data_IF_558415829148
#
_entry.id   IF_558415829148
#
_cell.length_a   1.000
_cell.length_b   1.000
_cell.length_c   1.000
_cell.angle_alpha   90.00
_cell.angle_beta   90.00
_cell.angle_gamma   90.00
#
_symmetry.space_group_name_H-M   'P 1'
#
loop_
_entity.id
_entity.type
_entity.pdbx_description
1 polymer ?
#
# COMPACT_ATOMS: atom_id res chain seq x y z
N UNK A 1 27.39 -45.41 -15.21
CA UNK A 1 26.45 -44.55 -16.67
C UNK A 1 25.20 -44.27 -15.82
N UNK A 2 24.72 -43.52 -15.13
CA UNK A 2 23.87 -43.10 -14.76
C UNK A 2 23.74 -41.54 -14.11
N UNK A 3 23.51 -40.28 -15.21
CA UNK A 3 23.61 -38.85 -14.40
C UNK A 3 23.43 -37.98 -15.56
N UNK A 4 22.45 -37.99 -15.83
CA UNK A 4 22.47 -37.61 -16.89
C UNK A 4 20.69 -37.09 -17.52
N UNK A 5 19.66 -36.85 -16.49
CA UNK A 5 18.28 -36.64 -16.75
C UNK A 5 17.48 -35.54 -15.87
N UNK A 6 18.47 -34.47 -14.90
CA UNK A 6 17.82 -33.81 -13.97
C UNK A 6 17.50 -32.41 -14.58
N UNK A 7 17.91 -31.87 -15.75
CA UNK A 7 18.22 -30.68 -16.67
C UNK A 7 16.72 -30.39 -17.33
N UNK A 8 16.45 -31.57 -18.08
CA UNK A 8 15.10 -30.89 -18.98
C UNK A 8 13.91 -31.18 -18.42
N UNK A 9 13.81 -32.59 -17.20
CA UNK A 9 13.06 -32.00 -16.21
C UNK A 9 12.55 -30.39 -15.66
N UNK A 10 13.22 -29.72 -15.21
CA UNK A 10 13.49 -28.09 -14.93
C UNK A 10 12.79 -27.59 -16.02
N UNK A 11 13.44 -27.94 -17.38
CA UNK A 11 12.41 -26.51 -18.56
C UNK A 11 11.37 -27.14 -18.52
N UNK A 12 11.12 -28.72 -18.44
CA UNK A 12 9.42 -28.79 -18.86
C UNK A 12 8.45 -28.09 -17.60
N UNK A 13 8.83 -27.98 -16.69
CA UNK A 13 8.04 -26.80 -15.58
C UNK A 13 8.27 -25.80 -15.89
N UNK A 14 9.38 -25.12 -16.66
CA UNK A 14 9.09 -23.72 -16.32
C UNK A 14 7.97 -23.77 -17.96
N UNK A 15 8.22 -24.60 -18.83
CA UNK A 15 7.27 -24.44 -19.81
C UNK A 15 5.78 -24.35 -19.59
N UNK A 16 5.37 -25.41 -18.53
CA UNK A 16 3.66 -25.42 -18.38
C UNK A 16 3.55 -24.27 -17.33
N UNK A 17 3.97 -23.30 -17.07
CA UNK A 17 3.74 -22.32 -16.18
C UNK A 17 3.58 -21.39 -16.63
N UNK A 18 4.04 -20.64 -18.14
CA UNK A 18 4.20 -19.37 -18.69
C UNK A 18 2.71 -19.64 -19.58
N UNK A 19 2.25 -21.29 -20.19
CA UNK A 19 1.13 -20.99 -20.54
C UNK A 19 -0.30 -20.96 -20.20
N UNK A 20 -0.27 -20.26 -18.90
CA UNK A 20 -1.81 -20.46 -18.03
C UNK A 20 -1.77 -18.88 -17.87
N UNK A 21 -1.45 -18.09 -18.45
CA UNK A 21 -1.68 -16.33 -18.97
C UNK A 21 -2.91 -16.05 -19.79
N UNK A 22 -3.92 -16.80 -19.59
CA UNK A 22 -5.05 -16.20 -20.43
C UNK A 22 -5.05 -14.40 -20.17
N UNK A 23 -5.54 -13.70 -21.74
CA UNK A 23 -6.14 -12.68 -21.37
C UNK A 23 -7.72 -12.75 -21.30
N UNK A 24 -8.16 -12.31 -19.95
CA UNK A 24 -9.29 -11.64 -20.08
C UNK A 24 -9.80 -10.86 -21.32
N UNK A 25 -11.02 -11.76 -22.05
CA UNK A 25 -11.80 -10.54 -23.48
C UNK A 25 -12.89 -10.02 -22.50
N UNK A 26 -12.75 -9.01 -22.41
CA UNK A 26 -13.83 -8.15 -21.91
C UNK A 26 -14.90 -8.21 -23.48
N UNK A 27 -16.12 -9.25 -23.10
CA UNK A 27 -17.17 -8.97 -24.06
C UNK A 27 -17.97 -7.76 -23.79
N UNK A 28 -17.67 -6.67 -24.47
CA UNK A 28 -18.78 -5.49 -24.82
C UNK A 28 -19.98 -6.20 -24.55
N UNK A 29 -21.24 -5.58 -24.13
CA UNK A 29 -22.29 -5.60 -23.97
C UNK A 29 -23.04 -4.73 -24.22
N UNK A 30 -23.49 -4.59 -25.61
CA UNK A 30 -24.50 -3.94 -26.19
C UNK A 30 -25.76 -3.02 -25.32
N UNK A 31 -26.08 -2.03 -25.48
CA UNK A 31 -27.59 -1.41 -25.92
C UNK A 31 -28.68 -1.41 -24.73
N UNK A 32 -28.93 -0.30 -24.46
CA UNK A 32 -30.47 -0.01 -24.20
C UNK A 32 -30.48 1.59 -24.74
N UNK A 33 -31.06 2.14 -25.84
CA UNK A 33 -31.58 3.00 -26.18
C UNK A 33 -32.81 3.47 -25.15
N UNK A 34 -32.66 4.73 -25.01
CA UNK A 34 -33.62 5.88 -24.88
C UNK A 34 -33.89 7.34 -25.31
N UNK A 35 -33.98 7.43 -26.71
CA UNK A 35 -34.24 9.05 -26.99
C UNK A 35 -35.30 10.07 -26.07
N UNK A 36 -35.97 11.14 -26.14
CA UNK A 36 -35.28 12.02 -26.80
C UNK A 36 -35.51 13.93 -26.28
N UNK A 37 -35.11 14.60 -26.77
CA UNK A 37 -35.78 15.37 -28.19
C UNK A 37 -34.35 16.56 -28.35
N UNK A 38 -34.22 16.43 -30.09
CA UNK A 38 -33.49 17.84 -30.38
C UNK A 38 -33.67 19.15 -30.10
N UNK A 39 -32.80 20.02 -29.96
CA UNK A 39 -32.86 21.51 -30.55
C UNK A 39 -31.91 21.76 -31.28
N UNK A 40 -32.16 22.16 -32.22
CA UNK A 40 -31.76 23.01 -33.28
C UNK A 40 -30.81 24.40 -32.50
N UNK A 41 -29.49 24.74 -33.03
CA UNK A 41 -29.06 25.85 -33.53
C UNK A 41 -27.73 26.10 -34.05
N UNK A 42 -27.59 26.87 -35.20
CA UNK A 42 -25.97 27.02 -36.14
C UNK A 42 -25.32 27.22 -35.19
N UNK A 43 -23.94 27.17 -35.58
CA UNK A 43 -22.95 28.41 -35.62
C UNK A 43 -21.73 27.59 -36.34
N UNK A 44 -21.68 27.83 -37.66
CA UNK A 44 -20.79 28.79 -38.76
C UNK A 44 -19.02 28.19 -37.30
N UNK A 45 -18.06 26.88 -37.77
CA UNK A 45 -17.05 26.88 -37.91
C UNK A 45 -16.24 26.97 -39.30
N UNK A 46 -15.18 28.77 -38.95
CA UNK A 46 -14.54 28.64 -39.83
C UNK A 46 -13.01 28.22 -39.72
N UNK A 47 -12.22 27.79 -40.41
CA UNK A 47 -11.33 26.75 -40.96
C UNK A 47 -10.00 27.79 -40.80
N UNK A 48 -9.29 27.81 -39.74
CA UNK A 48 -7.84 28.59 -39.62
C UNK A 48 -6.55 27.64 -39.61
N UNK A 49 -6.25 28.47 -40.63
CA UNK A 49 -5.05 27.35 -40.68
C UNK A 49 -4.39 27.24 -39.96
N UNK A 50 -3.17 26.39 -39.14
CA UNK A 50 -2.19 25.81 -38.06
C UNK A 50 -1.16 26.05 -38.27
N UNK A 51 -0.23 27.31 -37.93
CA UNK A 51 1.00 27.79 -37.74
C UNK A 51 1.64 26.93 -36.84
N UNK A 52 2.47 26.26 -37.58
CA UNK A 52 3.50 25.51 -36.38
C UNK A 52 4.40 26.33 -35.28
N UNK A 53 3.63 26.39 -34.11
CA UNK A 53 4.82 27.09 -33.27
C UNK A 53 5.61 26.43 -32.67
N UNK A 54 7.13 26.48 -32.48
CA UNK A 54 8.04 25.63 -31.75
C UNK A 54 8.24 25.95 -29.99
N UNK A 55 7.54 25.34 -29.24
CA UNK A 55 7.41 25.45 -27.67
C UNK A 55 8.88 24.62 -27.43
N UNK A 56 9.57 26.00 -27.15
CA UNK A 56 10.49 25.87 -26.93
C UNK A 56 10.34 25.26 -24.83
N UNK A 57 11.05 23.91 -24.64
CA UNK A 57 10.70 23.26 -23.09
C UNK A 57 10.85 24.39 -22.52
N UNK A 58 10.06 25.12 -21.06
CA UNK A 58 10.41 25.62 -20.10
C UNK A 58 11.45 24.59 -19.17
N UNK A 59 12.39 25.41 -18.65
CA UNK A 59 13.76 24.88 -17.93
C UNK A 59 13.12 23.92 -16.73
N UNK A 60 13.84 23.01 -16.34
CA UNK A 60 13.11 21.92 -15.49
C UNK A 60 13.17 22.69 -14.27
N UNK A 61 11.62 22.74 -13.85
CA UNK A 61 11.80 23.21 -12.50
C UNK A 61 12.18 22.17 -11.27
N UNK A 62 13.23 22.95 -10.52
CA UNK A 62 13.56 21.98 -9.29
C UNK A 62 12.53 21.60 -8.78
N UNK A 63 12.75 20.40 -7.99
CA UNK A 63 12.00 19.59 -7.22
C UNK A 63 11.24 20.66 -5.88
N UNK A 64 9.76 21.02 -5.67
CA UNK A 64 9.34 21.82 -4.79
C UNK A 64 9.93 20.92 -3.24
N UNK A 65 10.52 21.66 -2.32
CA UNK A 65 10.62 20.77 -1.22
C UNK A 65 9.40 19.78 -0.94
N UNK A 66 9.26 18.16 -0.57
CA UNK A 66 8.46 17.57 -0.54
C UNK A 66 8.04 17.71 1.06
N UNK A 67 6.95 17.71 1.19
CA UNK A 67 6.51 18.76 2.41
C UNK A 67 6.80 17.55 3.88
N UNK A 68 6.66 17.59 4.92
CA UNK A 68 7.19 16.62 6.22
C UNK A 68 6.13 15.87 6.10
N UNK A 69 6.41 13.89 6.22
CA UNK A 69 5.99 13.32 6.22
C UNK A 69 5.04 13.10 7.84
N UNK A 70 3.83 12.32 8.29
CA UNK A 70 3.77 11.85 9.56
C UNK A 70 5.02 10.80 9.73
N UNK A 71 5.82 11.21 10.56
CA UNK A 71 7.58 10.05 11.02
C UNK A 71 6.95 9.03 12.07
N UNK A 72 6.10 9.21 13.07
CA UNK A 72 5.70 8.64 14.29
C UNK A 72 5.08 7.57 13.88
N UNK A 73 5.61 6.23 13.09
CA UNK A 73 5.32 5.30 13.27
C UNK A 73 5.00 4.33 14.34
N UNK A 74 3.45 3.89 14.64
CA UNK A 74 2.77 3.73 15.85
C UNK A 74 2.21 2.08 15.49
N UNK A 75 2.92 1.01 16.43
CA UNK A 75 2.09 -0.05 15.84
C UNK A 75 1.06 -0.73 17.41
N UNK A 76 -0.08 -1.06 17.06
CA UNK A 76 -0.84 -1.70 17.93
C UNK A 76 -1.61 -2.82 17.76
N UNK A 77 -2.19 -3.50 18.30
CA UNK A 77 -2.90 -5.08 18.18
C UNK A 77 -3.95 -5.01 19.01
N UNK A 78 -5.25 -4.99 18.73
CA UNK A 78 -6.73 -5.19 19.45
C UNK A 78 -6.87 -7.00 19.56
N UNK A 79 -6.43 -7.79 20.69
CA UNK A 79 -7.04 -8.99 21.22
C UNK A 79 -8.45 -8.99 21.12
N UNK A 80 -8.45 -10.62 20.65
CA UNK A 80 -9.98 -11.24 21.17
C UNK A 80 -10.09 -11.21 22.62
N UNK A 81 -11.55 -11.24 23.40
CA UNK A 81 -12.00 -11.57 24.54
C UNK A 81 -11.13 -12.72 25.07
N UNK A 82 -11.28 -13.61 26.50
CA UNK A 82 -11.36 -14.77 26.73
C UNK A 82 -12.30 -15.39 26.15
N UNK A 83 -12.14 -16.97 25.08
CA UNK A 83 -10.72 -17.55 25.73
C UNK A 83 -9.79 -17.34 24.61
N UNK A 84 -9.71 -16.74 23.54
CA UNK A 84 -8.89 -15.92 22.77
C UNK A 84 -8.04 -15.25 22.80
N UNK A 85 -7.72 -14.85 23.74
CA UNK A 85 -7.13 -14.03 24.18
C UNK A 85 -5.47 -13.93 23.76
N UNK A 86 -5.11 -14.83 23.09
CA UNK A 86 -4.18 -14.77 22.42
C UNK A 86 -3.71 -14.08 21.06
N UNK A 87 -4.91 -14.53 20.18
CA UNK A 87 -5.46 -13.94 18.86
C UNK A 87 -5.79 -12.80 19.12
N UNK A 88 -5.06 -11.74 17.89
CA UNK A 88 -5.61 -10.55 17.36
C UNK A 88 -6.33 -10.22 16.30
N UNK A 89 -7.43 -9.48 16.79
CA UNK A 89 -8.62 -9.20 15.54
C UNK A 89 -8.29 -8.29 14.82
N UNK A 90 -7.27 -7.21 14.86
CA UNK A 90 -6.49 -6.08 14.70
C UNK A 90 -5.25 -5.78 14.67
N UNK A 91 -4.50 -5.94 13.97
CA UNK A 91 -3.08 -5.37 13.63
C UNK A 91 -3.32 -4.20 12.73
N UNK A 92 -2.44 -3.09 13.55
CA UNK A 92 -2.21 -1.67 12.80
C UNK A 92 -0.57 -1.66 13.13
N UNK A 93 0.07 -0.97 12.07
CA UNK A 93 1.35 -0.33 12.06
C UNK A 93 1.39 1.02 11.23
N UNK A 94 1.91 2.40 11.12
CA UNK A 94 1.51 2.95 10.44
C UNK A 94 1.58 4.53 11.16
N UNK A 95 1.89 5.57 10.40
CA UNK A 95 1.86 6.90 10.66
C UNK A 95 0.94 7.62 10.47
N UNK A 96 0.22 8.37 11.51
CA UNK A 96 -1.18 9.12 11.74
C UNK A 96 -0.77 10.81 11.77
N UNK A 97 -1.16 11.47 10.88
CA UNK A 97 -1.02 12.67 11.50
C UNK A 97 -3.02 13.44 11.11
N UNK A 98 -3.03 14.46 12.02
CA UNK A 98 -5.04 14.50 12.14
C UNK A 98 -4.34 16.17 11.94
N UNK A 99 -5.46 16.62 11.06
CA UNK A 99 -5.70 18.25 10.79
C UNK A 99 -7.14 18.50 10.35
N UNK A 100 -7.04 19.02 11.62
CA UNK A 100 -8.54 19.69 12.43
C UNK A 100 -8.55 21.18 12.10
N UNK A 101 -9.74 21.65 11.44
CA UNK A 101 -9.95 22.80 10.80
C UNK A 101 -10.49 23.63 12.37
N UNK A 102 -9.07 24.06 12.84
CA UNK A 102 -9.86 24.87 14.12
C UNK A 102 -10.49 25.79 14.40
N UNK A 103 -11.20 26.35 13.32
CA UNK A 103 -12.78 27.17 13.49
C UNK A 103 -13.69 26.47 14.41
N UNK A 104 -13.74 25.40 14.12
CA UNK A 104 -14.83 24.34 14.97
C UNK A 104 -14.19 24.30 16.50
N UNK A 105 -13.02 24.10 16.88
CA UNK A 105 -12.31 24.04 18.33
C UNK A 105 -12.35 24.89 18.93
N UNK A 106 -11.35 25.65 18.66
CA UNK A 106 -11.10 27.24 19.41
C UNK A 106 -11.39 28.36 18.75
N UNK A 107 -12.36 28.91 17.39
CA UNK A 107 -13.21 29.82 17.00
C UNK A 107 -12.06 30.46 16.65
N UNK A 108 -10.18 30.00 15.75
CA UNK A 108 -9.41 30.56 15.63
C UNK A 108 -9.66 29.81 13.73
N UNK A 109 -8.91 30.70 12.76
CA UNK A 109 -8.56 30.06 11.38
C UNK A 109 -7.49 29.55 11.25
N UNK A 110 -6.86 28.69 12.22
CA UNK A 110 -5.34 28.21 12.53
C UNK A 110 -5.53 26.81 12.31
N UNK A 111 -5.43 25.63 10.74
CA UNK A 111 -5.08 24.31 10.76
C UNK A 111 -3.95 23.69 11.67
N UNK A 112 -4.93 23.04 12.37
CA UNK A 112 -4.38 22.31 13.81
C UNK A 112 -3.89 21.15 13.22
N UNK A 113 -2.59 21.23 13.51
CA UNK A 113 -1.83 19.34 13.23
C UNK A 113 -1.46 18.42 14.07
N UNK A 114 -1.86 17.73 14.42
CA UNK A 114 -1.62 16.24 15.67
C UNK A 114 -1.01 15.72 14.99
N UNK A 115 0.39 14.86 15.44
CA UNK A 115 0.52 13.85 15.08
C UNK A 115 0.03 12.94 15.98
N UNK A 116 -0.35 11.75 15.84
CA UNK A 116 -0.79 10.54 16.81
C UNK A 116 0.89 10.09 17.34
N UNK A 117 0.81 10.07 18.74
CA UNK A 117 2.68 9.84 19.08
C UNK A 117 2.61 8.19 19.19
N UNK A 118 3.89 7.92 19.21
CA UNK A 118 4.02 6.47 19.50
C UNK A 118 3.85 5.95 20.84
N UNK A 119 3.92 6.50 21.78
CA UNK A 119 3.19 5.73 22.76
C UNK A 119 1.44 5.71 23.02
N UNK A 120 1.11 6.14 22.12
CA UNK A 120 -0.71 6.11 21.65
C UNK A 120 -1.09 4.63 22.74
N UNK A 121 -1.77 4.33 23.76
CA UNK A 121 -2.06 3.21 24.48
C UNK A 121 -3.80 2.79 23.15
N UNK A 122 -3.18 1.67 22.69
CA UNK A 122 -4.77 1.04 21.76
C UNK A 122 -5.48 0.04 22.66
N UNK A 123 -6.16 0.08 22.22
CA UNK A 123 -7.68 -0.67 23.12
C UNK A 123 -8.70 -0.86 21.76
N UNK A 124 -9.90 -1.88 21.71
CA UNK A 124 -10.70 -1.83 21.02
C UNK A 124 -11.61 -2.77 20.78
N UNK A 125 -12.63 -3.56 19.94
CA UNK A 125 -13.45 -4.59 19.81
C UNK A 125 -13.37 -5.55 18.61
N UNK A 126 -13.44 -6.86 18.91
CA UNK A 126 -13.49 -7.30 17.95
C UNK A 126 -14.66 -8.17 17.89
N UNK A 127 -15.88 -7.25 16.88
CA UNK A 127 -16.90 -7.61 16.40
C UNK A 127 -16.88 -8.54 15.10
N UNK A 128 -17.91 -9.35 14.70
CA UNK A 128 -18.16 -10.29 13.63
C UNK A 128 -18.21 -9.32 12.28
N UNK A 129 -19.06 -7.96 12.52
CA UNK A 129 -19.39 -7.21 11.66
C UNK A 129 -18.40 -5.75 11.27
N UNK A 130 -18.40 -5.46 12.57
CA UNK A 130 -17.82 -4.23 12.72
C UNK A 130 -16.26 -4.02 13.51
N UNK A 131 -15.40 -3.87 13.95
CA UNK A 131 -14.25 -4.18 14.56
C UNK A 131 -13.62 -2.25 14.54
N UNK A 132 -13.59 -2.13 16.25
CA UNK A 132 -12.46 -0.71 16.49
C UNK A 132 -11.17 -0.75 17.05
N UNK A 133 -10.73 -0.06 16.17
CA UNK A 133 -9.38 0.33 16.81
C UNK A 133 -9.48 1.57 17.62
N UNK A 134 -9.20 1.65 19.15
CA UNK A 134 -9.37 3.26 20.04
C UNK A 134 -7.35 3.69 20.31
N UNK A 135 -7.38 4.44 19.82
CA UNK A 135 -6.05 4.84 20.30
C UNK A 135 -6.08 6.33 21.50
N UNK A 136 -5.75 5.98 22.33
CA UNK A 136 -5.87 7.26 23.63
C UNK A 136 -4.39 7.98 23.88
N UNK A 137 -4.28 8.99 23.78
CA UNK A 137 -2.86 9.76 24.01
C UNK A 137 -3.56 10.97 24.56
N UNK A 138 -2.28 11.38 25.93
CA UNK A 138 -2.04 12.44 26.72
C UNK A 138 -1.35 13.60 25.54
N UNK A 139 -1.73 14.98 25.91
CA UNK A 139 -0.49 16.09 25.78
C UNK A 139 -0.54 17.35 26.61
N UNK A 140 0.60 17.58 27.20
CA UNK A 140 0.71 18.44 28.24
C UNK A 140 0.67 19.71 27.84
N UNK A 141 -0.79 20.83 27.89
CA UNK A 141 -0.30 22.44 27.37
C UNK A 141 0.85 22.87 27.52
N UNK A 142 1.69 23.40 26.53
CA UNK A 142 2.89 24.04 27.00
C UNK A 142 2.58 25.36 27.57
N UNK A 143 1.69 26.00 27.88
CA UNK A 143 1.59 27.23 28.58
C UNK A 143 0.14 26.99 29.54
N UNK A 144 -0.40 26.23 29.86
CA UNK A 144 -1.16 26.28 30.95
C UNK A 144 -1.61 24.75 31.45
N UNK A 145 -2.09 25.17 32.79
CA UNK A 145 -2.07 24.04 33.63
C UNK A 145 -3.34 23.53 33.37
N UNK A 146 -3.01 23.21 32.14
CA UNK A 146 -4.22 21.58 30.87
C UNK A 146 -3.90 20.67 30.85
N UNK A 147 -4.45 19.68 30.75
CA UNK A 147 -4.07 18.33 30.16
C UNK A 147 -5.31 18.22 29.23
N UNK A 148 -4.46 17.41 27.98
CA UNK A 148 -5.65 17.19 26.83
C UNK A 148 -5.55 15.80 26.35
N UNK A 149 -6.42 15.10 26.50
CA UNK A 149 -6.60 13.61 26.39
C UNK A 149 -6.94 13.56 25.01
N UNK A 150 -6.62 12.58 24.18
CA UNK A 150 -7.48 12.51 22.74
C UNK A 150 -7.49 11.27 22.62
N UNK A 151 -8.71 10.99 22.15
CA UNK A 151 -9.41 9.50 21.36
C UNK A 151 -9.55 9.38 20.53
N UNK A 152 -8.79 8.88 19.52
CA UNK A 152 -9.14 8.30 18.05
C UNK A 152 -9.40 6.89 17.92
N UNK A 153 -10.87 7.05 17.53
CA UNK A 153 -11.20 5.73 17.20
C UNK A 153 -11.43 5.69 15.49
N UNK A 154 -11.38 4.16 15.05
CA UNK A 154 -10.90 3.78 13.62
C UNK A 154 -12.00 2.56 13.78
N UNK A 155 -13.18 2.86 13.20
CA UNK A 155 -13.69 1.77 12.99
C UNK A 155 -13.74 1.20 11.98
N UNK A 156 -13.80 -0.20 11.62
CA UNK A 156 -13.62 -1.22 10.71
C UNK A 156 -14.88 -1.67 10.59
N UNK A 157 -15.14 -2.15 8.84
CA UNK A 157 -16.67 -2.79 8.76
C UNK A 157 -16.43 -3.87 7.59
N UNK A 158 -17.12 -4.87 7.83
CA UNK A 158 -17.23 -5.99 7.05
C UNK A 158 -18.80 -5.96 5.76
N UNK A 159 -18.19 -6.17 4.73
CA UNK A 159 -19.26 -6.17 3.64
C UNK A 159 -19.26 -7.74 2.98
N UNK A 160 -20.30 -8.28 3.45
CA UNK A 160 -20.60 -9.64 3.59
C UNK A 160 -21.41 -10.09 1.94
N UNK A 161 -21.71 -8.68 0.99
CA UNK A 161 -22.80 -9.23 -0.11
C UNK A 161 -22.19 -10.02 -1.15
N UNK A 162 -20.62 -9.44 -1.80
CA UNK A 162 -20.12 -9.35 -3.10
C UNK A 162 -18.40 -9.79 -3.13
N UNK A 163 -17.65 -9.40 -2.14
CA UNK A 163 -16.25 -9.55 -2.20
C UNK A 163 -15.58 -10.13 -1.21
N UNK A 164 -16.75 -10.32 0.13
CA UNK A 164 -15.69 -10.63 1.27
C UNK A 164 -14.93 -9.40 1.65
N UNK A 165 -15.28 -8.24 1.60
CA UNK A 165 -13.89 -7.32 1.91
C UNK A 165 -14.42 -6.62 3.63
N UNK A 166 -13.36 -6.22 4.06
CA UNK A 166 -13.58 -4.81 4.77
C UNK A 166 -12.51 -3.36 4.16
N UNK A 167 -13.06 -2.88 5.05
CA UNK A 167 -12.60 -1.36 4.79
C UNK A 167 -12.68 -0.63 6.22
N UNK A 168 -12.09 0.66 6.23
CA UNK A 168 -12.69 1.50 7.09
C UNK A 168 -13.44 2.52 6.91
N UNK A 169 -14.64 2.66 7.72
CA UNK A 169 -15.95 3.13 7.62
C UNK A 169 -15.92 4.46 8.46
N UNK A 170 -15.50 4.47 9.57
CA UNK A 170 -15.54 6.04 10.26
C UNK A 170 -14.42 5.82 10.72
N UNK A 171 -13.89 7.25 11.11
CA UNK A 171 -12.46 8.04 11.63
C UNK A 171 -13.32 9.00 12.74
N UNK A 172 -12.83 8.81 14.20
CA UNK A 172 -13.48 9.89 14.83
C UNK A 172 -12.45 10.18 15.70
N UNK A 173 -12.52 11.31 16.51
CA UNK A 173 -11.03 12.12 17.02
C UNK A 173 -12.57 13.08 18.18
N UNK A 174 -12.18 12.36 19.58
CA UNK A 174 -12.80 12.97 20.81
C UNK A 174 -11.41 13.72 21.18
N UNK A 175 -11.16 15.26 21.43
CA UNK A 175 -10.74 15.55 22.58
C UNK A 175 -11.67 16.15 23.58
N UNK A 176 -10.55 15.97 24.73
CA UNK A 176 -11.04 16.69 26.18
C UNK A 176 -9.97 17.13 26.88
N UNK A 177 -10.66 18.43 27.62
CA UNK A 177 -9.13 18.76 27.70
C UNK A 177 -9.66 19.01 29.68
N UNK A 178 -8.79 19.10 30.07
CA UNK A 178 -8.99 19.20 31.62
C UNK A 178 -8.45 20.34 31.96
N UNK A 179 -9.00 21.20 33.16
CA UNK A 179 -8.09 21.82 33.94
C UNK A 179 -7.11 21.31 35.42
N UNK A 180 -5.84 21.10 35.72
CA UNK A 180 -5.24 19.95 36.53
C UNK A 180 -5.69 21.61 37.66
N UNK A 181 -5.67 22.47 37.98
CA UNK A 181 -6.19 23.22 38.65
C UNK A 181 -7.18 23.43 39.69
N UNK A 182 -8.91 23.28 38.86
CA UNK A 182 -10.07 23.57 39.57
C UNK A 182 -11.26 22.40 39.57
N UNK A 183 -12.06 21.89 40.69
CA UNK A 183 -12.74 20.93 39.95
C UNK A 183 -14.16 21.13 40.07
N UNK A 184 -14.87 20.49 39.14
CA UNK A 184 -14.77 19.27 37.87
C UNK A 184 -13.47 19.76 37.17
N UNK A 185 -12.95 18.54 37.09
CA UNK A 185 -11.37 19.00 36.52
C UNK A 185 -11.58 19.15 35.28
N UNK A 186 -13.03 18.81 34.38
CA UNK A 186 -13.33 18.73 32.91
C UNK A 186 -13.56 20.13 32.50
N UNK A 187 -13.19 21.00 31.32
CA UNK A 187 -13.27 22.07 31.03
C UNK A 187 -14.16 21.96 29.55
N UNK A 188 -13.85 20.98 28.63
CA UNK A 188 -14.54 20.75 27.28
C UNK A 188 -14.17 19.76 26.51
N UNK A 189 -14.97 19.28 26.02
CA UNK A 189 -15.22 17.86 25.26
C UNK A 189 -15.37 18.06 23.55
N UNK A 190 -14.66 17.78 23.00
CA UNK A 190 -14.86 18.02 21.34
C UNK A 190 -15.17 16.92 20.48
N UNK A 191 -16.00 16.67 19.45
CA UNK A 191 -16.13 15.83 18.61
C UNK A 191 -16.02 16.15 17.35
N UNK A 192 -15.32 15.22 16.93
CA UNK A 192 -15.31 15.32 15.17
C UNK A 192 -15.41 14.19 14.75
N UNK A 193 -15.83 13.70 12.96
CA UNK A 193 -15.62 12.78 12.64
C UNK A 193 -16.02 12.67 11.05
N UNK A 194 -15.04 11.63 10.44
CA UNK A 194 -14.91 11.33 9.58
C UNK A 194 -15.48 10.10 8.89
N UNK A 195 -16.65 10.23 8.38
CA UNK A 195 -18.44 9.33 8.63
C UNK A 195 -17.93 9.55 6.65
N UNK A 196 -17.53 8.47 5.95
CA UNK A 196 -18.29 8.37 4.35
C UNK A 196 -16.76 7.50 3.65
N UNK A 197 -16.66 6.29 4.17
CA UNK A 197 -16.10 5.49 3.69
C UNK A 197 -16.92 4.43 2.92
N UNK A 198 -16.01 3.91 2.01
CA UNK A 198 -14.99 2.73 2.20
C UNK A 198 -13.94 3.47 2.22
N UNK A 199 -12.95 3.73 3.07
CA UNK A 199 -11.24 3.85 2.86
C UNK A 199 -10.69 2.66 2.97
N UNK A 200 -9.75 2.43 1.92
CA UNK A 200 -8.92 1.56 1.58
C UNK A 200 -9.91 -0.10 1.59
N UNK A 201 -10.38 -0.54 0.89
CA UNK A 201 -10.91 -1.53 0.74
C UNK A 201 -10.12 -3.00 0.54
N UNK A 202 -10.26 -3.82 1.55
CA UNK A 202 -9.33 -4.73 1.69
C UNK A 202 -10.00 -6.41 1.55
N UNK A 203 -9.37 -7.21 0.49
CA UNK A 203 -9.96 -8.73 0.94
C UNK A 203 -9.73 -9.59 2.13
N UNK A 204 -10.76 -10.10 2.57
CA UNK A 204 -10.53 -11.15 3.76
C UNK A 204 -9.29 -11.90 3.47
N UNK A 205 -8.94 -12.03 5.04
CA UNK A 205 -7.42 -12.51 4.84
C UNK A 205 -6.15 -11.96 4.24
N UNK A 206 -6.45 -10.43 3.61
CA UNK A 206 -5.21 -9.93 3.49
C UNK A 206 -4.99 -8.73 3.93
N UNK A 207 -3.88 -8.10 4.52
CA UNK A 207 -3.47 -7.02 5.16
C UNK A 207 -3.50 -5.87 4.10
N UNK A 208 -3.98 -4.73 4.12
CA UNK A 208 -3.53 -3.55 3.39
C UNK A 208 -1.81 -3.10 3.77
N UNK A 209 -1.54 -2.51 2.53
CA UNK A 209 -0.23 -1.60 3.05
C UNK A 209 -0.26 -0.61 1.81
N UNK A 210 0.20 0.38 2.43
CA UNK A 210 0.48 1.70 1.41
C UNK A 210 1.95 2.59 2.15
N UNK A 211 2.60 2.82 1.56
CA UNK A 211 4.40 2.99 1.95
C UNK A 211 4.05 4.55 1.66
N UNK A 212 3.41 4.62 0.27
CA UNK A 212 3.16 6.22 0.15
C UNK A 212 1.91 6.32 0.86
N UNK A 213 2.04 8.25 1.02
CA UNK A 213 1.25 9.55 1.82
C UNK A 213 -0.09 9.23 1.18
N UNK A 214 -1.42 8.61 2.08
CA UNK A 214 -2.61 8.77 1.58
C UNK A 214 -3.14 10.01 2.29
N UNK A 215 -4.44 10.44 1.88
CA UNK A 215 -5.53 11.64 2.63
C UNK A 215 -6.72 11.06 2.43
N UNK A 216 -7.28 10.94 3.70
CA UNK A 216 -8.75 10.72 3.96
C UNK A 216 -8.95 12.24 4.59
N UNK A 217 -10.30 13.12 3.44
CA UNK A 217 -10.92 14.29 3.60
C UNK A 217 -11.97 14.45 4.04
N UNK A 218 -12.31 14.83 5.56
CA UNK A 218 -13.73 15.22 5.75
C UNK A 218 -14.03 16.57 6.27
N UNK A 219 -15.16 16.68 6.46
CA UNK A 219 -15.74 18.52 6.90
C UNK A 219 -14.92 18.94 7.91
N UNK A 220 -14.33 18.38 8.73
CA UNK A 220 -13.72 19.28 9.92
C UNK A 220 -12.38 18.48 10.73
N UNK A 221 -12.68 16.82 9.98
CA UNK A 221 -11.07 16.20 9.95
C UNK A 221 -10.47 15.90 8.95
N UNK A 222 -9.33 16.08 8.44
CA UNK A 222 -8.61 15.26 7.62
C UNK A 222 -7.48 14.68 8.11
N UNK A 223 -7.58 13.22 7.73
CA UNK A 223 -6.43 12.17 7.98
C UNK A 223 -5.05 11.61 6.98
N UNK A 224 -4.16 11.85 7.68
CA UNK A 224 -3.14 11.79 6.71
C UNK A 224 -2.39 10.28 7.21
N UNK A 225 -2.26 9.71 6.50
CA UNK A 225 -1.44 8.18 6.45
C UNK A 225 -0.18 8.23 6.02
N UNK A 226 1.01 7.13 6.07
CA UNK A 226 2.03 7.06 5.69
C UNK A 226 2.51 5.36 6.44
N UNK A 227 3.35 4.79 5.45
CA UNK A 227 3.71 3.52 6.00
C UNK A 227 2.35 2.76 6.31
N UNK A 228 1.23 2.79 6.29
CA UNK A 228 0.24 2.23 6.72
C UNK A 228 0.36 0.77 6.08
N UNK A 229 0.62 -0.26 7.45
CA UNK A 229 0.11 -1.60 6.98
C UNK A 229 -1.43 -1.84 7.94
N UNK A 230 -2.57 -2.25 7.29
CA UNK A 230 -3.33 -2.66 8.26
C UNK A 230 -4.29 -3.87 8.09
N UNK A 231 -4.60 -4.80 9.10
CA UNK A 231 -5.08 -5.91 8.86
C UNK A 231 -6.44 -6.23 9.64
N UNK A 232 -7.56 -6.03 9.48
CA UNK A 232 -8.92 -6.63 10.59
C UNK A 232 -9.75 -7.69 10.36
N UNK A 233 -10.56 -8.15 10.83
CA UNK A 233 -11.27 -9.25 11.03
C UNK A 233 -10.49 -10.47 10.86
N UNK A 234 -9.20 -10.65 11.47
CA UNK A 234 -8.40 -11.98 11.74
C UNK A 234 -9.10 -13.07 12.28
N UNK A 235 -8.96 -14.06 11.86
CA UNK A 235 -9.99 -15.73 12.58
C UNK A 235 -8.87 -15.55 13.88
N UNK A 236 -10.32 -15.71 14.84
CA UNK A 236 -9.97 -15.94 16.31
C UNK A 236 -9.15 -16.95 16.74
N UNK A 237 -8.64 -18.31 15.53
CA UNK A 237 -7.50 -19.26 15.77
C UNK A 237 -6.15 -19.10 14.98
N UNK A 238 -6.32 -18.00 14.70
CA UNK A 238 -5.04 -17.43 14.28
C UNK A 238 -3.98 -16.58 15.26
N UNK A 239 -2.87 -17.59 15.69
CA UNK A 239 -2.08 -17.56 16.55
C UNK A 239 -0.58 -16.28 16.12
N UNK A 240 -1.33 -15.83 14.90
CA UNK A 240 -0.13 -15.30 14.22
C UNK A 240 0.27 -13.72 14.36
N UNK A 241 1.27 -13.74 14.32
CA UNK A 241 1.25 -11.53 15.02
C UNK A 241 1.85 -11.22 13.81
N UNK A 242 2.05 -11.99 12.84
CA UNK A 242 2.42 -11.31 11.79
C UNK A 242 1.55 -10.85 10.92
N UNK A 243 1.42 -10.08 10.16
CA UNK A 243 0.53 -9.30 8.87
C UNK A 243 0.53 -10.65 7.79
N UNK A 244 -0.98 -10.92 6.96
CA UNK A 244 -1.39 -11.98 6.36
C UNK A 244 -0.92 -11.11 4.73
N UNK A 245 -0.83 -11.86 3.54
CA UNK A 245 -0.34 -11.23 2.53
C UNK A 245 -1.08 -10.14 2.13
N UNK A 246 -0.12 -9.07 1.51
CA UNK A 246 -0.35 -7.59 1.11
C UNK A 246 -1.17 -7.31 0.29
N UNK A 247 -2.06 -6.62 0.13
CA UNK A 247 -3.13 -6.05 -0.36
C UNK A 247 -2.37 -4.31 -0.68
N UNK A 248 -1.39 -3.90 -2.13
CA UNK A 248 -0.69 -2.85 -1.97
C UNK A 248 -1.67 -1.49 -2.26
N UNK A 249 -1.73 -0.90 -2.10
CA UNK A 249 -1.93 0.63 -2.42
C UNK A 249 -2.03 0.63 -3.64
N UNK A 250 -3.05 1.17 -4.60
CA UNK A 250 -2.34 2.14 -6.37
C UNK A 250 -1.15 2.99 -6.44
N UNK A 251 -0.84 3.74 -5.07
CA UNK A 251 -0.42 4.52 -5.26
C UNK A 251 1.40 4.12 -5.65
N UNK A 252 1.15 3.22 -4.35
CA UNK A 252 2.94 1.93 -4.93
C UNK A 252 2.65 1.18 -5.70
N UNK A 253 1.59 0.47 -6.82
CA UNK A 253 1.89 -0.27 -7.18
C UNK A 253 2.35 -0.19 -8.38
N UNK A 254 2.02 1.76 -8.93
CA UNK A 254 3.14 1.92 -9.77
C UNK A 254 4.51 1.52 -10.08
N UNK A 255 5.37 1.03 -8.89
CA UNK A 255 6.58 1.48 -8.79
C UNK A 255 7.40 -0.17 -8.99
N UNK A 256 6.22 -1.39 -8.79
CA UNK A 256 6.55 -2.92 -9.00
C UNK A 256 6.67 -3.11 -10.20
N UNK A 257 5.83 -2.73 -11.08
CA UNK A 257 5.40 -2.75 -12.17
C UNK A 257 7.35 -2.56 -13.53
N UNK A 258 7.76 -1.77 -13.09
CA UNK A 258 8.82 -1.15 -13.48
C UNK A 258 10.15 -2.66 -13.16
N UNK A 259 9.93 -3.00 -12.08
CA UNK A 259 11.25 -3.65 -11.59
C UNK A 259 10.76 -5.19 -11.87
N UNK A 260 10.09 -5.86 -12.42
CA UNK A 260 10.13 -6.86 -12.96
C UNK A 260 10.22 -6.81 -14.57
N UNK A 261 9.64 -5.77 -15.21
CA UNK A 261 9.84 -5.35 -16.17
C UNK A 261 11.91 -5.51 -16.55
N UNK A 262 12.21 -4.99 -15.45
CA UNK A 262 14.10 -5.24 -15.54
C UNK A 262 14.57 -6.79 -15.26
N UNK A 263 14.22 -7.18 -14.93
CA UNK A 263 14.56 -8.77 -14.27
C UNK A 263 14.13 -9.93 -15.59
N UNK A 264 13.07 -9.37 -15.80
CA UNK A 264 12.79 -10.61 -16.74
C UNK A 264 13.85 -9.81 -18.67
N UNK A 265 13.82 -8.80 -18.67
CA UNK A 265 14.21 -8.02 -19.27
C UNK A 265 16.17 -8.42 -19.48
N UNK A 266 16.64 -8.71 -17.99
CA UNK A 266 18.20 -8.62 -18.05
C UNK A 266 18.48 -9.90 -18.19
N UNK A 267 17.76 -11.28 -17.60
CA UNK A 267 18.05 -12.65 -17.94
C UNK A 267 18.02 -13.20 -19.83
N UNK A 268 17.28 -12.22 -20.37
CA UNK A 268 17.03 -12.27 -22.03
C UNK A 268 18.43 -12.03 -22.84
N UNK A 269 18.76 -10.77 -22.22
CA UNK A 269 20.23 -10.47 -22.97
C UNK A 269 21.42 -10.91 -22.85
N UNK A 270 21.35 -11.51 -21.35
CA UNK A 270 22.75 -12.82 -20.83
C UNK A 270 22.42 -13.58 -21.86
N UNK A 271 21.20 -14.66 -21.88
CA UNK A 271 21.46 -15.73 -22.60
C UNK A 271 21.32 -15.38 -24.36
N UNK A 272 21.31 -14.15 -24.97
CA UNK A 272 21.35 -13.33 -25.87
C UNK A 272 22.62 -12.92 -25.95
N UNK A 273 23.50 -12.93 -25.20
CA UNK A 273 25.08 -12.54 -25.08
C UNK A 273 25.40 -13.96 -25.22
N UNK A 274 25.29 -14.40 -24.83
CA UNK A 274 26.36 -16.05 -24.07
C UNK A 274 26.20 -16.67 -25.32
N UNK A 275 24.63 -16.55 -26.58
CA UNK A 275 24.63 -17.38 -27.68
C UNK A 275 25.38 -16.50 -28.57
N UNK A 276 25.21 -15.33 -28.69
CA UNK A 276 26.59 -14.77 -29.99
C UNK A 276 27.22 -14.81 -29.82
N UNK A 277 28.13 -15.07 -28.02
CA UNK A 277 29.47 -15.21 -28.02
C UNK A 277 29.96 -16.38 -28.27
N UNK A 278 28.79 -17.41 -28.09
CA UNK A 278 29.10 -19.00 -28.30
C UNK A 278 29.30 -18.86 -29.82
N UNK A 279 28.06 -17.95 -30.53
CA UNK A 279 28.40 -18.06 -32.03
C UNK A 279 29.17 -17.45 -32.20
N UNK A 280 30.14 -16.39 -32.33
CA UNK A 280 31.51 -16.02 -32.88
C UNK A 280 32.16 -16.07 -32.50
N UNK A 281 32.52 -17.55 -31.37
CA UNK A 281 33.58 -17.84 -30.89
C UNK A 281 33.82 -18.94 -31.48
N UNK A 282 32.60 -20.23 -32.36
CA UNK A 282 33.15 -21.04 -32.87
C UNK A 282 32.99 -20.74 -34.32
N UNK A 283 32.87 -19.46 -34.70
CA UNK A 283 33.11 -19.02 -35.92
C UNK A 283 34.77 -18.58 -36.39
N UNK A 284 34.80 -17.83 -35.60
CA UNK A 284 35.92 -17.31 -35.28
C UNK A 284 37.31 -18.01 -34.78
N UNK A 285 36.94 -19.24 -34.23
CA UNK A 285 38.34 -20.24 -33.98
C UNK A 285 39.03 -20.08 -32.82
N UNK A 286 39.25 -18.74 -32.19
CA UNK A 286 39.49 -18.66 -30.72
C UNK A 286 39.44 -19.50 -29.65
N UNK A 287 39.85 -20.94 -29.26
CA UNK A 287 39.73 -21.59 -28.07
C UNK A 287 41.21 -21.52 -27.48
N UNK A 288 40.41 -20.55 -27.08
CA UNK A 288 41.42 -19.47 -25.51
C UNK A 288 40.81 -20.33 -24.20
N UNK A 289 39.77 -21.24 -24.01
CA UNK A 289 39.43 -21.27 -22.79
C UNK A 289 40.08 -22.58 -21.97
N UNK A 290 40.81 -22.16 -20.79
CA UNK A 290 41.55 -23.28 -19.69
C UNK A 290 41.12 -24.86 -20.13
N UNK A 291 39.46 -25.22 -20.34
CA UNK A 291 39.46 -26.76 -20.37
C UNK A 291 39.91 -27.55 -21.57
N UNK A 292 40.98 -27.23 -22.39
CA UNK A 292 41.07 -27.99 -23.84
C UNK A 292 42.56 -28.34 -23.61
N UNK A 293 43.28 -28.41 -22.25
CA UNK A 293 44.12 -28.93 -21.77
C UNK A 293 44.43 -29.88 -21.02
N UNK A 294 43.18 -31.57 -21.10
CA UNK A 294 43.59 -32.51 -20.84
C UNK A 294 44.00 -33.39 -21.76
N UNK A 295 45.02 -33.71 -22.41
CA UNK A 295 44.83 -35.41 -22.34
C UNK A 295 46.98 -35.83 -22.68
N UNK A 296 46.74 -36.72 -21.87
CA UNK A 296 47.99 -37.72 -21.96
C UNK A 296 49.20 -37.18 -20.63
N UNK A 297 48.83 -37.75 -19.74
CA UNK A 297 49.88 -38.40 -18.66
C UNK A 297 48.84 -39.12 -18.10
N UNK A 298 49.49 -40.58 -17.28
CA UNK A 298 50.03 -41.58 -18.06
C UNK A 298 49.67 -42.93 -17.44
N UNK A 299 49.75 -43.62 -18.27
CA UNK A 299 49.80 -45.78 -17.95
C UNK A 299 51.01 -45.89 -16.73
N UNK A 300 50.52 -45.90 -15.41
CA UNK A 300 51.64 -46.85 -14.47
C UNK A 300 50.90 -48.37 -14.40
N UNK A 301 51.42 -49.40 -14.87
CA UNK A 301 51.82 -50.72 -14.46
C UNK A 301 51.75 -50.76 -12.97
N UNK A 302 51.34 -51.38 -12.59
CA UNK A 302 52.13 -52.17 -11.02
C UNK A 302 51.47 -53.68 -11.08
N UNK A 303 52.91 -54.19 -11.42
CA UNK A 303 52.64 -55.83 -10.74
C UNK A 303 52.78 -56.21 -9.34
N UNK A 304 51.48 -56.96 -8.93
CA UNK A 304 51.96 -57.60 -7.90
C UNK A 304 50.82 -58.77 -7.98
#
# INVERSE_FOLDING_TARGET
MAKVNNILLVFTIFALLISQVQPQQNDEMEEAELSPPEIVSDDKLQAKTSASDSTTLPPPTSPTPEQPFPHNILTQEVKYPPPFSNSSCIIFHGAIQLHLNSSFFFGKNTDLKIDVPVNATGNGNCGNVTQTLLLEWKRESINTSQEIEYSLTIEFGFRPNNTKQYDIQVISLLMTTYNTTTTPKTLQANFTSLANGPFYPVDFNHSFLCISRTVMTGTNLTVLTSSLQVEAFRPQTSAQKSFSDAQICSKDNSTVGTVIGIAVGSVLVIILALLFGGYVGFRYGYCNWPCCNRRNSGYQRLDI
#
